data_IF_929995624889
#
_entry.id   IF_929995624889
#
_cell.length_a   1.000
_cell.length_b   1.000
_cell.length_c   1.000
_cell.angle_alpha   90.00
_cell.angle_beta   90.00
_cell.angle_gamma   90.00
#
_symmetry.space_group_name_H-M   'P 1'
#
loop_
_entity.id
_entity.type
_entity.pdbx_description
1 polymer ?
#
# COMPACT_ATOMS: atom_id res chain seq x y z
N UNK A 1 -9.42 -18.68 24.78
CA UNK A 1 -7.74 -18.81 24.59
C UNK A 1 -7.64 -18.80 26.41
N UNK A 2 -6.61 -19.29 26.91
CA UNK A 2 -6.17 -19.39 28.44
C UNK A 2 -5.24 -18.33 28.32
N UNK A 3 -5.83 -17.47 29.46
CA UNK A 3 -4.73 -16.42 29.66
C UNK A 3 -2.91 -16.49 30.73
N UNK A 4 -3.14 -18.02 30.90
CA UNK A 4 -1.57 -18.98 30.87
C UNK A 4 -1.70 -19.75 32.46
N UNK A 5 -0.40 -20.00 32.56
CA UNK A 5 -0.67 -21.11 33.50
C UNK A 5 -0.58 -20.48 34.84
N UNK A 6 -0.39 -21.31 36.46
CA UNK A 6 -1.30 -20.70 37.15
C UNK A 6 0.42 -19.55 37.94
N UNK A 7 1.83 -20.34 37.20
CA UNK A 7 3.17 -19.78 37.61
C UNK A 7 3.57 -19.52 36.44
N UNK A 8 3.74 -17.90 36.09
CA UNK A 8 3.87 -16.64 37.09
C UNK A 8 2.19 -15.99 37.27
N UNK A 9 2.20 -15.83 38.81
CA UNK A 9 0.86 -14.98 38.95
C UNK A 9 0.56 -13.89 38.48
N UNK A 10 0.69 -13.47 37.08
CA UNK A 10 0.50 -12.35 36.33
C UNK A 10 -0.02 -12.88 34.77
N UNK A 11 -0.29 -11.98 34.29
CA UNK A 11 -0.53 -12.09 33.06
C UNK A 11 0.76 -12.11 32.12
N UNK A 12 1.43 -12.46 31.16
CA UNK A 12 2.13 -12.10 30.60
C UNK A 12 2.23 -11.11 29.32
N UNK A 13 2.81 -10.56 29.16
CA UNK A 13 2.50 -9.45 27.81
C UNK A 13 2.41 -9.51 26.69
N UNK A 14 3.46 -10.64 26.54
CA UNK A 14 2.82 -11.67 25.25
C UNK A 14 1.71 -12.71 25.10
N UNK A 15 1.21 -12.76 25.98
CA UNK A 15 -0.46 -12.97 25.42
C UNK A 15 -1.53 -12.08 25.01
N UNK A 16 -1.87 -12.59 23.85
CA UNK A 16 -2.94 -11.33 23.04
C UNK A 16 -4.26 -10.97 23.80
N UNK A 17 -4.30 -9.63 23.83
CA UNK A 17 -5.24 -8.76 24.13
C UNK A 17 -6.10 -8.24 23.56
N UNK A 18 -7.35 -7.82 23.94
CA UNK A 18 -8.01 -6.53 23.01
C UNK A 18 -7.34 -5.63 23.22
N UNK A 19 -7.07 -4.94 21.86
CA UNK A 19 -6.67 -3.46 21.97
C UNK A 19 -6.77 -2.78 20.64
N UNK A 20 -6.46 -1.19 20.32
CA UNK A 20 -5.88 -0.96 18.91
C UNK A 20 -5.69 -1.75 17.74
N UNK A 21 -6.93 -1.79 16.88
CA UNK A 21 -6.23 -2.67 15.74
C UNK A 21 -6.07 -1.76 14.26
N UNK A 22 -5.20 -1.69 14.09
CA UNK A 22 -4.91 -0.54 13.00
C UNK A 22 -4.72 0.78 12.71
N UNK A 23 -4.29 1.85 11.69
CA UNK A 23 -3.72 2.60 12.05
C UNK A 23 -2.35 2.85 12.73
N UNK A 24 -1.68 1.86 12.56
CA UNK A 24 -0.29 1.95 12.72
C UNK A 24 0.56 2.66 12.23
N UNK A 25 2.26 3.17 12.00
CA UNK A 25 2.68 3.57 11.22
C UNK A 25 3.65 2.31 10.74
N UNK A 26 3.64 2.34 9.13
CA UNK A 26 4.41 0.64 8.92
C UNK A 26 5.61 1.30 7.68
N UNK A 27 6.26 0.84 7.40
CA UNK A 27 7.38 0.88 6.72
C UNK A 27 7.54 -0.36 5.60
N UNK A 28 7.07 -0.24 4.03
CA UNK A 28 7.37 -1.35 3.23
C UNK A 28 8.34 -1.10 2.39
N UNK A 29 9.16 -2.07 1.88
CA UNK A 29 10.57 -1.81 1.23
C UNK A 29 10.67 -2.36 0.36
N UNK A 30 11.63 -1.46 -0.58
CA UNK A 30 11.56 -1.90 -1.77
C UNK A 30 10.55 -2.38 -2.80
N UNK A 31 9.61 -1.20 -2.86
CA UNK A 31 8.80 -1.57 -3.48
C UNK A 31 8.89 -0.97 -4.97
N UNK A 32 8.66 -1.67 -5.69
CA UNK A 32 9.19 -1.21 -7.19
C UNK A 32 8.36 -0.14 -8.22
N UNK A 33 8.51 0.81 -8.70
CA UNK A 33 8.24 2.06 -9.28
C UNK A 33 8.13 1.43 -11.08
N UNK A 34 6.81 1.10 -11.51
CA UNK A 34 6.66 1.13 -13.11
C UNK A 34 6.58 1.79 -13.71
N UNK A 35 6.08 3.10 -13.31
CA UNK A 35 5.96 4.08 -14.01
C UNK A 35 5.72 5.39 -13.57
N UNK A 36 6.57 6.71 -14.27
CA UNK A 36 6.32 7.95 -13.79
C UNK A 36 6.02 9.06 -14.79
N UNK A 37 4.66 9.66 -14.73
CA UNK A 37 4.02 10.28 -15.75
C UNK A 37 3.11 11.11 -15.16
N UNK A 38 2.82 12.14 -16.39
CA UNK A 38 1.93 13.32 -16.48
C UNK A 38 0.65 13.28 -16.99
N UNK A 39 0.60 12.20 -17.89
CA UNK A 39 -0.26 11.80 -18.84
C UNK A 39 -1.82 11.06 -18.22
N UNK A 40 -2.49 11.90 -17.76
CA UNK A 40 -3.56 11.99 -17.14
C UNK A 40 -4.60 10.79 -17.75
N UNK A 41 -4.73 10.76 -19.10
CA UNK A 41 -5.52 9.76 -20.26
C UNK A 41 -5.13 8.42 -19.75
N UNK A 42 -3.95 7.84 -19.67
CA UNK A 42 -3.54 6.48 -19.58
C UNK A 42 -3.78 5.41 -18.17
N UNK A 43 -4.15 6.80 -17.11
CA UNK A 43 -4.31 6.43 -15.66
C UNK A 43 -5.59 6.10 -15.73
N UNK A 44 -6.51 7.26 -15.34
CA UNK A 44 -7.62 7.55 -15.08
C UNK A 44 -8.90 6.61 -15.82
N UNK A 45 -9.90 5.18 -14.42
CA UNK A 45 -10.38 4.64 -14.45
C UNK A 45 -11.52 5.47 -15.12
N UNK A 46 -12.75 4.42 -15.79
CA UNK A 46 -14.20 5.17 -16.59
C UNK A 46 -15.06 5.14 -15.18
N UNK A 47 -15.21 6.41 -14.59
CA UNK A 47 -15.85 6.94 -13.34
C UNK A 47 -14.79 7.04 -11.84
N UNK A 48 -14.03 7.03 -12.89
CA UNK A 48 -12.56 7.64 -11.71
C UNK A 48 -12.10 6.23 -10.61
N UNK A 49 -11.21 6.88 -9.71
CA UNK A 49 -10.63 6.12 -8.19
C UNK A 49 -12.14 5.66 -7.52
N UNK A 50 -12.23 4.75 -6.94
CA UNK A 50 -13.44 4.13 -5.86
C UNK A 50 -13.05 5.27 -4.99
N UNK A 51 -13.70 6.20 -4.07
CA UNK A 51 -13.37 6.72 -2.89
C UNK A 51 -12.58 7.83 -3.10
N UNK A 52 -11.32 8.11 -4.11
CA UNK A 52 -10.42 9.45 -4.76
C UNK A 52 -10.99 10.21 -5.94
N UNK A 53 -11.35 10.17 -6.60
CA UNK A 53 -11.99 10.38 -7.92
C UNK A 53 -11.05 10.53 -9.31
N UNK A 54 -10.93 11.56 -9.88
CA UNK A 54 -10.07 11.58 -11.10
C UNK A 54 -8.10 12.15 -10.58
N UNK A 55 -7.41 11.84 -11.36
CA UNK A 55 -5.86 11.96 -10.99
C UNK A 55 -5.79 13.20 -11.94
N UNK A 56 -5.63 14.23 -11.16
CA UNK A 56 -5.15 15.82 -12.44
C UNK A 56 -3.95 16.01 -12.46
N UNK A 57 -3.09 15.28 -11.43
CA UNK A 57 -1.63 15.38 -11.26
C UNK A 57 -0.26 14.55 -11.74
N UNK A 58 0.84 15.05 -12.04
CA UNK A 58 1.65 13.71 -11.66
C UNK A 58 1.48 12.42 -11.20
N UNK A 59 1.67 11.42 -11.50
CA UNK A 59 1.59 10.18 -10.58
C UNK A 59 2.74 9.32 -11.09
N UNK A 60 2.53 8.01 -10.41
CA UNK A 60 3.03 6.95 -9.88
C UNK A 60 2.55 5.97 -9.72
N UNK A 61 3.37 5.02 -10.09
CA UNK A 61 2.39 3.44 -10.26
C UNK A 61 3.72 2.61 -9.69
N UNK A 62 3.12 1.77 -8.97
CA UNK A 62 3.89 1.19 -7.65
C UNK A 62 2.95 -0.52 -7.87
N UNK A 63 4.31 -1.40 -7.96
CA UNK A 63 4.13 -2.72 -7.84
C UNK A 63 3.38 -3.08 -6.35
N UNK A 64 2.16 -3.77 -6.58
CA UNK A 64 1.04 -4.17 -5.43
C UNK A 64 0.59 -3.31 -4.33
N UNK A 65 0.46 -3.27 -3.47
CA UNK A 65 0.01 -2.85 -2.30
C UNK A 65 0.53 -1.51 -1.55
N UNK A 66 0.19 -0.62 -0.67
CA UNK A 66 0.36 0.61 0.16
C UNK A 66 -0.20 0.73 1.49
N UNK A 67 0.31 1.03 2.65
CA UNK A 67 -0.01 0.94 3.52
C UNK A 67 -1.29 2.15 3.67
N UNK A 68 -2.50 1.52 3.99
CA UNK A 68 -3.35 2.96 4.33
C UNK A 68 -4.43 2.80 3.10
N UNK A 69 -5.45 3.27 3.50
CA UNK A 69 -6.52 3.89 2.87
C UNK A 69 -6.36 4.78 1.61
N UNK A 70 -7.30 4.83 0.55
CA UNK A 70 -7.12 6.01 -0.34
C UNK A 70 -7.46 7.73 0.15
N UNK A 71 -6.51 8.39 -0.16
CA UNK A 71 -6.48 9.89 0.08
C UNK A 71 -5.39 9.99 1.46
N UNK A 72 -4.46 9.10 1.83
CA UNK A 72 -3.63 9.52 2.73
C UNK A 72 -2.21 9.47 2.28
N UNK A 73 -1.66 10.82 2.88
CA UNK A 73 -0.47 10.52 2.41
C UNK A 73 0.44 9.61 2.58
N UNK A 74 1.58 9.68 1.64
CA UNK A 74 2.32 8.58 1.85
C UNK A 74 3.61 9.07 1.05
N UNK A 75 4.94 8.68 2.45
CA UNK A 75 5.73 9.14 2.59
C UNK A 75 7.21 8.05 1.38
N UNK A 76 7.45 8.59 0.72
CA UNK A 76 8.45 7.67 0.04
C UNK A 76 10.14 8.18 -0.08
N UNK A 77 10.64 6.86 0.14
CA UNK A 77 12.49 7.17 0.70
C UNK A 77 12.77 6.29 -0.18
N UNK A 78 14.17 6.78 -0.73
CA UNK A 78 15.01 6.00 -1.08
C UNK A 78 15.54 4.39 -0.15
N UNK A 79 15.95 3.39 -0.93
CA UNK A 79 15.74 1.96 -0.55
C UNK A 79 17.04 1.93 0.30
N UNK A 80 16.93 1.84 1.64
CA UNK A 80 18.29 1.60 2.64
C UNK A 80 19.19 0.40 2.07
N UNK A 81 18.08 -0.67 1.61
CA UNK A 81 19.28 -2.07 1.33
C UNK A 81 18.27 -2.30 -0.23
N UNK A 82 19.08 -1.28 -1.35
CA UNK A 82 18.91 -1.89 -2.70
C UNK A 82 18.71 -3.07 -2.92
N UNK A 83 17.83 -3.78 -3.15
CA UNK A 83 17.81 -5.14 -4.32
C UNK A 83 19.01 -5.31 -5.49
N UNK A 84 19.22 -6.12 -5.78
CA UNK A 84 19.87 -6.11 -7.65
C UNK A 84 19.47 -5.30 -8.17
N UNK A 85 20.06 -5.32 -9.68
CA UNK A 85 19.36 -4.37 -10.73
C UNK A 85 18.22 -5.45 -11.40
N UNK A 86 16.76 -4.88 -11.00
CA UNK A 86 15.45 -5.10 -11.53
C UNK A 86 15.75 -4.84 -13.27
N UNK A 87 15.72 -5.53 -14.38
CA UNK A 87 15.59 -5.19 -15.73
C UNK A 87 14.66 -4.00 -15.44
N UNK A 88 14.34 -3.56 -17.43
CA UNK A 88 13.56 -2.45 -17.46
C UNK A 88 12.28 -3.16 -17.59
N UNK A 89 10.99 -2.12 -16.90
CA UNK A 89 9.85 -2.46 -16.85
C UNK A 89 9.21 -1.89 -18.09
N UNK A 90 8.67 -2.93 -18.89
CA UNK A 90 7.97 -2.83 -20.12
C UNK A 90 6.37 -2.98 -19.80
N UNK A 91 5.84 -1.68 -19.81
CA UNK A 91 4.31 -1.74 -19.86
C UNK A 91 3.44 -2.05 -20.95
N UNK A 92 3.14 -2.88 -21.09
CA UNK A 92 2.27 -3.44 -22.36
C UNK A 92 0.49 -3.00 -22.23
N UNK A 93 0.21 -2.97 -20.93
CA UNK A 93 -1.64 -2.80 -20.82
C UNK A 93 -1.82 -2.27 -19.79
N UNK A 94 -2.46 -1.16 -19.15
CA UNK A 94 -3.20 -0.47 -18.29
C UNK A 94 -4.37 -0.78 -18.17
N UNK A 95 -5.09 -1.67 -17.53
CA UNK A 95 -6.50 -1.57 -17.51
C UNK A 95 -7.06 0.28 -16.70
N UNK A 96 -8.16 0.82 -17.71
CA UNK A 96 -8.85 1.48 -17.23
C UNK A 96 -10.15 1.65 -17.21
N UNK A 97 -11.00 0.14 -17.33
CA UNK A 97 -12.15 -0.01 -17.15
C UNK A 97 -12.08 0.22 -15.42
N UNK A 98 -13.64 0.82 -15.35
CA UNK A 98 -14.18 1.13 -14.09
C UNK A 98 -14.29 -0.01 -12.93
N UNK A 99 -13.77 0.70 -11.72
CA UNK A 99 -13.67 -0.12 -10.47
C UNK A 99 -14.76 -0.02 -9.98
N UNK A 100 -15.74 0.60 -9.66
CA UNK A 100 -17.19 0.43 -9.56
C UNK A 100 -17.96 -0.91 -10.00
N UNK A 101 -18.61 -1.34 -9.52
CA UNK A 101 -19.12 -2.69 -9.91
C UNK A 101 -20.01 -2.53 -11.04
N UNK A 102 -19.88 -3.74 -11.53
CA UNK A 102 -21.21 -3.95 -12.36
C UNK A 102 -22.35 -4.77 -11.83
#
# INVERSE_FOLDING_TARGET
GNLGPWHPTHVRWQVPQTGQKGYHQRTELNKRILMIDDDIKKINPDGGFTKYGEIQNEFMLLKGSVPGPTKRLVRIRDAIRPKGVDGQVELKHISTESKQGV
#
